data_IF_873040348786
#
_entry.id   IF_873040348786
#
_cell.length_a   1.000
_cell.length_b   1.000
_cell.length_c   1.000
_cell.angle_alpha   90.00
_cell.angle_beta   90.00
_cell.angle_gamma   90.00
#
_symmetry.space_group_name_H-M   'P 1'
#
loop_
_entity.id
_entity.type
_entity.pdbx_description
1 polymer ?
#
# COMPACT_ATOMS: atom_id res chain seq x y z
N UNK A 1 -10.90 7.99 -7.57
CA UNK A 1 -11.07 6.44 -8.07
C UNK A 1 -11.88 6.78 -9.60
N UNK A 2 -11.77 6.67 -10.70
CA UNK A 2 -12.31 7.10 -11.70
C UNK A 2 -12.96 6.07 -11.96
N UNK A 3 -14.43 6.70 -12.35
CA UNK A 3 -15.86 5.29 -12.31
C UNK A 3 -15.41 4.19 -13.56
N UNK A 4 -15.54 3.05 -13.05
CA UNK A 4 -15.41 2.14 -13.98
C UNK A 4 -15.67 1.54 -15.37
N UNK A 5 -15.37 1.97 -16.56
CA UNK A 5 -16.09 2.21 -17.72
C UNK A 5 -17.42 1.37 -18.08
N UNK A 6 -17.90 1.80 -18.75
CA UNK A 6 -19.42 1.20 -19.06
C UNK A 6 -18.85 -0.22 -19.51
N UNK A 7 -19.29 -1.24 -19.65
CA UNK A 7 -19.84 -2.43 -20.54
C UNK A 7 -19.93 -2.20 -21.69
N UNK A 8 -18.94 -2.85 -22.35
CA UNK A 8 -19.53 -2.51 -24.86
C UNK A 8 -20.86 -3.49 -24.82
N UNK A 9 -21.10 -4.49 -24.35
CA UNK A 9 -22.16 -5.62 -24.67
C UNK A 9 -21.81 -6.57 -25.80
N UNK A 10 -20.84 -6.58 -26.08
CA UNK A 10 -19.90 -7.46 -26.73
C UNK A 10 -19.39 -8.48 -25.95
N UNK A 11 -19.44 -9.93 -27.10
CA UNK A 11 -19.38 -10.85 -26.08
C UNK A 11 -18.01 -11.20 -26.14
N UNK A 12 -16.49 -10.92 -27.06
CA UNK A 12 -15.12 -10.37 -26.72
C UNK A 12 -15.06 -9.55 -26.86
N UNK A 13 -13.67 -8.86 -26.41
CA UNK A 13 -12.87 -7.75 -26.58
C UNK A 13 -12.87 -7.48 -24.89
N UNK A 14 -12.04 -5.89 -24.68
CA UNK A 14 -11.74 -4.98 -23.73
C UNK A 14 -13.22 -4.72 -23.34
N UNK A 15 -13.51 -4.90 -22.07
CA UNK A 15 -14.83 -4.20 -21.26
C UNK A 15 -15.87 -5.02 -21.99
N UNK A 16 -16.48 -6.35 -22.36
CA UNK A 16 -17.20 -7.36 -23.01
C UNK A 16 -17.70 -7.59 -22.03
N UNK A 17 -19.72 -8.06 -22.26
CA UNK A 17 -20.28 -8.31 -20.69
C UNK A 17 -22.02 -7.15 -21.00
N UNK A 18 -22.72 -7.83 -20.75
CA UNK A 18 -23.74 -6.82 -20.59
C UNK A 18 -23.71 -5.17 -20.04
N UNK A 19 -24.23 -4.47 -21.39
CA UNK A 19 -24.45 -3.21 -20.33
C UNK A 19 -25.24 -3.21 -19.11
N UNK A 20 -24.63 -3.19 -18.06
CA UNK A 20 -25.15 -2.64 -16.33
C UNK A 20 -24.73 -1.40 -16.04
N UNK A 21 -25.89 -0.39 -15.23
CA UNK A 21 -25.82 0.22 -14.66
C UNK A 21 -24.57 -0.10 -13.64
N UNK A 22 -23.71 -0.16 -13.00
CA UNK A 22 -22.80 -0.21 -12.18
C UNK A 22 -23.03 1.01 -10.44
N UNK A 23 -23.93 0.57 -9.61
CA UNK A 23 -23.63 0.94 -8.27
C UNK A 23 -22.21 1.27 -7.83
N UNK A 24 -22.27 2.44 -7.64
CA UNK A 24 -21.10 2.70 -6.36
C UNK A 24 -21.37 1.76 -4.68
N UNK A 25 -20.72 0.49 -4.50
CA UNK A 25 -20.58 0.00 -2.98
C UNK A 25 -20.18 0.44 -2.26
N UNK A 26 -20.66 0.71 -0.78
CA UNK A 26 -20.17 1.46 0.31
C UNK A 26 -18.71 0.24 0.48
N UNK A 27 -17.75 0.90 1.01
CA UNK A 27 -16.53 0.21 1.54
C UNK A 27 -16.63 -0.38 2.25
N UNK A 28 -16.21 -1.93 1.88
CA UNK A 28 -16.63 -2.75 3.39
C UNK A 28 -15.54 -2.60 4.64
N UNK A 29 -15.56 -2.77 5.54
CA UNK A 29 -14.96 -2.57 7.08
C UNK A 29 -13.59 -3.44 6.67
N UNK A 30 -13.56 -4.77 6.27
CA UNK A 30 -12.71 -5.23 5.56
C UNK A 30 -11.31 -4.61 5.00
N UNK A 31 -11.87 -3.81 3.44
CA UNK A 31 -10.95 -2.51 2.91
C UNK A 31 -10.08 -1.80 4.14
N UNK A 32 -10.24 -1.37 5.44
CA UNK A 32 -9.48 -0.89 6.10
C UNK A 32 -8.14 -1.60 6.57
N UNK A 33 -8.59 -3.08 6.43
CA UNK A 33 -7.36 -3.91 6.82
C UNK A 33 -5.95 -3.31 6.22
N UNK A 34 -4.88 -3.04 6.66
CA UNK A 34 -3.21 -2.22 7.07
C UNK A 34 -3.22 -1.19 6.10
N UNK A 35 -4.36 -0.45 6.59
CA UNK A 35 -4.03 0.86 6.72
C UNK A 35 -3.69 1.47 8.21
N UNK A 36 -2.75 2.64 8.20
CA UNK A 36 -1.97 3.23 9.01
C UNK A 36 -3.05 4.36 9.59
N UNK A 37 -3.16 4.22 10.77
CA UNK A 37 -4.21 5.13 11.15
C UNK A 37 -3.14 5.99 11.75
N UNK A 38 -3.80 7.57 12.21
CA UNK A 38 -2.89 8.75 12.68
C UNK A 38 -2.11 8.49 14.21
N UNK A 39 -2.74 8.10 14.75
CA UNK A 39 -2.22 7.58 16.20
C UNK A 39 -1.54 6.33 15.92
N UNK A 40 -1.93 4.85 15.18
CA UNK A 40 -0.88 3.90 14.92
C UNK A 40 1.02 4.43 14.71
N UNK A 41 0.63 5.08 13.92
CA UNK A 41 1.72 5.63 13.32
C UNK A 41 2.68 6.78 14.60
N UNK A 42 1.94 7.20 15.23
CA UNK A 42 2.65 8.30 16.39
C UNK A 42 2.92 7.36 17.37
N UNK A 43 2.82 6.22 17.91
CA UNK A 43 3.24 5.23 19.18
C UNK A 43 4.04 4.77 18.30
N UNK A 44 3.93 3.84 16.70
CA UNK A 44 4.86 2.70 16.40
C UNK A 44 6.30 4.58 16.24
N UNK A 45 6.26 5.57 16.14
CA UNK A 45 7.83 6.34 16.23
C UNK A 45 7.89 6.54 16.94
N UNK A 46 7.16 6.93 18.34
CA UNK A 46 7.75 7.06 19.81
C UNK A 46 8.15 5.48 20.52
N UNK A 47 7.64 4.61 19.68
CA UNK A 47 8.46 3.19 20.77
C UNK A 47 9.94 3.23 19.62
N UNK A 48 10.22 3.57 18.70
CA UNK A 48 11.26 3.23 17.51
C UNK A 48 12.24 4.55 17.77
N UNK A 49 11.68 5.50 18.78
CA UNK A 49 13.02 6.77 19.29
C UNK A 49 13.50 5.94 20.57
N UNK A 50 12.48 5.98 21.29
CA UNK A 50 12.65 4.88 22.84
C UNK A 50 13.89 4.00 22.87
N UNK A 51 12.88 2.46 22.28
CA UNK A 51 13.62 1.74 21.92
C UNK A 51 14.92 1.49 20.85
N UNK A 52 14.97 2.25 19.95
CA UNK A 52 16.26 1.90 18.88
C UNK A 52 16.06 1.42 17.91
N UNK A 53 16.98 0.58 17.41
CA UNK A 53 17.15 -0.35 15.87
C UNK A 53 17.24 -1.84 16.70
N UNK A 54 16.85 -2.71 16.57
CA UNK A 54 17.53 -4.12 16.61
C UNK A 54 19.03 -4.40 16.08
N UNK A 55 19.65 -5.51 16.49
CA UNK A 55 21.20 -5.48 16.11
C UNK A 55 21.11 -6.08 14.65
N UNK A 56 20.03 -6.63 14.30
CA UNK A 56 20.07 -7.08 12.51
C UNK A 56 19.35 -6.00 11.75
N UNK A 57 19.14 -4.87 12.39
CA UNK A 57 18.41 -3.80 11.66
C UNK A 57 19.56 -2.73 11.38
N UNK A 58 20.30 -2.60 12.88
CA UNK A 58 21.92 -1.89 12.62
C UNK A 58 23.06 -2.35 11.76
N UNK A 59 23.24 -3.62 11.37
CA UNK A 59 23.49 -3.81 10.56
C UNK A 59 23.27 -4.09 9.03
N UNK A 60 21.94 -4.32 8.34
CA UNK A 60 21.62 -4.02 7.42
C UNK A 60 21.54 -2.40 7.21
N UNK A 61 21.44 -1.62 8.12
CA UNK A 61 22.04 -0.10 7.93
C UNK A 61 23.24 0.22 7.14
N UNK A 62 24.47 -0.51 8.38
CA UNK A 62 25.67 -0.32 8.05
C UNK A 62 25.72 -0.80 6.34
N UNK A 63 25.61 -2.07 6.16
CA UNK A 63 25.63 -2.83 4.82
C UNK A 63 25.53 -2.07 4.04
N UNK A 64 24.26 -1.06 3.64
CA UNK A 64 23.57 -0.19 3.11
C UNK A 64 24.22 0.91 2.71
N UNK A 65 24.90 1.62 3.76
CA UNK A 65 25.85 2.58 4.08
C UNK A 65 27.09 2.41 3.45
N UNK A 66 27.69 1.03 3.30
CA UNK A 66 29.37 0.62 2.72
C UNK A 66 28.83 0.52 1.31
N UNK A 67 27.69 -0.07 1.00
CA UNK A 67 27.94 -0.59 -0.38
C UNK A 67 27.27 1.02 -1.21
N UNK A 68 26.89 1.69 -0.91
CA UNK A 68 26.75 3.46 -1.36
C UNK A 68 27.95 3.72 -1.21
N UNK A 69 28.83 3.77 -0.68
CA UNK A 69 30.20 4.65 -0.45
C UNK A 69 31.46 4.10 -1.42
N UNK A 70 31.14 2.74 -1.53
CA UNK A 70 31.98 2.03 -2.42
C UNK A 70 32.16 2.47 -3.77
N UNK A 71 31.19 3.40 -4.75
CA UNK A 71 30.73 3.42 -5.91
C UNK A 71 31.45 4.94 -6.02
N UNK A 72 32.72 5.10 -6.03
CA UNK A 72 33.06 6.44 -6.29
C UNK A 72 34.78 6.45 -6.40
#
# INVERSE_FOLDING_TARGET
MAPSQPKSGLFVGINKGHVVTKRELPPRPVDRKGKATKRVTFVRNLIREVAGFAPYEKRITELLKLVRTSVH
#
